data_IF_330023142248
#
_entry.id   IF_330023142248
#
_cell.length_a   1.000
_cell.length_b   1.000
_cell.length_c   1.000
_cell.angle_alpha   90.00
_cell.angle_beta   90.00
_cell.angle_gamma   90.00
#
_symmetry.space_group_name_H-M   'P 1'
#
loop_
_entity.id
_entity.type
_entity.pdbx_description
1 polymer ?
#
# COMPACT_ATOMS: atom_id res chain seq x y z
N UNK A 1 8.53 10.92 3.29
CA UNK A 1 7.55 10.44 3.76
C UNK A 1 6.02 11.09 2.87
N UNK A 2 6.61 11.64 1.72
CA UNK A 2 6.20 12.87 0.73
C UNK A 2 4.99 12.17 -0.06
N UNK A 3 4.21 11.62 0.18
CA UNK A 3 3.09 10.92 -1.17
C UNK A 3 1.78 12.00 -0.44
N UNK A 4 1.30 11.71 -1.99
CA UNK A 4 0.36 13.18 -2.41
C UNK A 4 -0.43 12.26 -3.37
N UNK A 5 -0.79 11.57 -4.14
CA UNK A 5 -1.16 11.44 -5.19
C UNK A 5 -0.42 10.14 -6.64
N UNK A 6 -1.43 9.15 -6.66
CA UNK A 6 -1.12 8.58 -7.90
C UNK A 6 -0.62 6.58 -7.24
N UNK A 7 -0.25 5.93 -8.20
CA UNK A 7 0.05 4.46 -7.72
C UNK A 7 1.68 4.85 -7.78
N UNK A 8 1.82 4.13 -6.43
CA UNK A 8 3.28 4.64 -5.68
C UNK A 8 3.82 3.17 -5.66
N UNK A 9 5.27 3.36 -6.59
CA UNK A 9 5.83 2.58 -6.37
C UNK A 9 7.20 2.88 -6.32
N UNK A 10 8.19 1.65 -5.75
CA UNK A 10 9.71 2.08 -5.03
C UNK A 10 10.54 1.54 -5.00
N UNK A 11 11.53 1.59 -5.87
CA UNK A 11 12.77 0.68 -6.16
C UNK A 11 13.29 0.74 -4.79
N UNK A 12 13.83 -0.45 -5.27
CA UNK A 12 14.74 -1.68 -3.82
C UNK A 12 13.89 -1.43 -2.53
N UNK A 13 12.79 -1.57 -2.74
CA UNK A 13 11.64 -1.31 -1.40
C UNK A 13 11.77 -3.30 -0.49
N UNK A 14 12.41 -2.69 0.86
CA UNK A 14 12.72 -4.12 1.04
C UNK A 14 11.05 -4.88 1.35
N UNK A 15 11.28 -6.07 1.22
CA UNK A 15 10.13 -7.08 1.23
C UNK A 15 10.70 -8.32 2.42
N UNK A 16 11.49 -8.32 3.15
CA UNK A 16 11.79 -9.39 4.21
C UNK A 16 10.82 -8.92 5.44
N UNK A 17 10.53 -9.79 6.40
CA UNK A 17 9.48 -9.62 7.66
C UNK A 17 10.28 -8.76 8.62
N UNK A 18 11.29 -9.00 8.25
CA UNK A 18 12.41 -8.08 9.83
C UNK A 18 12.43 -6.81 9.28
N UNK A 19 12.22 -6.35 8.05
CA UNK A 19 12.65 -4.74 7.26
C UNK A 19 11.17 -4.33 7.31
N UNK A 20 9.63 -4.87 8.05
CA UNK A 20 8.67 -3.66 8.10
C UNK A 20 8.79 -3.16 9.66
N UNK A 21 8.30 -1.70 9.56
CA UNK A 21 8.21 -0.71 10.34
C UNK A 21 7.29 -0.32 10.39
N UNK A 22 5.89 0.21 9.33
CA UNK A 22 4.80 0.63 9.56
C UNK A 22 3.76 -0.49 8.88
N UNK A 23 2.78 -0.06 9.72
CA UNK A 23 1.23 -1.12 10.19
C UNK A 23 0.11 0.14 9.31
N UNK A 24 -0.19 -0.24 8.10
CA UNK A 24 -1.62 0.09 7.58
C UNK A 24 -3.01 -0.65 6.78
N UNK A 25 -3.78 -0.24 6.73
CA UNK A 25 -4.91 -1.24 6.55
C UNK A 25 -5.02 -1.49 4.60
N UNK A 26 -5.23 -2.62 4.54
CA UNK A 26 -5.82 -2.40 2.86
C UNK A 26 -6.76 -2.53 3.13
N UNK A 27 -7.84 -1.66 2.07
CA UNK A 27 -9.16 -1.66 1.96
C UNK A 27 -9.93 -1.79 0.61
N UNK A 28 -8.83 -2.27 -0.53
CA UNK A 28 -9.13 -2.28 -1.94
C UNK A 28 -8.34 -2.77 -2.53
N UNK A 29 -8.59 -2.72 -3.62
CA UNK A 29 -7.46 -3.13 -5.04
C UNK A 29 -8.53 -2.67 -6.30
N UNK A 30 -7.35 -1.71 -7.37
CA UNK A 30 -7.82 -1.96 -8.67
C UNK A 30 -7.26 -1.81 -9.93
N UNK A 31 -7.37 -1.53 -10.79
CA UNK A 31 -6.81 -1.42 -12.10
C UNK A 31 -6.35 0.18 -12.53
N UNK A 32 -5.06 0.28 -13.30
CA UNK A 32 -5.41 1.70 -13.63
C UNK A 32 -5.27 1.52 -15.03
N UNK A 33 -6.10 1.64 -16.35
CA UNK A 33 -6.11 1.30 -17.63
C UNK A 33 -5.01 2.47 -18.41
N UNK A 34 -4.82 3.49 -17.86
CA UNK A 34 -4.07 3.91 -18.38
C UNK A 34 -2.09 3.67 -17.94
N UNK A 35 -2.03 3.49 -16.89
CA UNK A 35 -0.76 2.76 -16.60
C UNK A 35 -0.48 1.17 -16.61
N UNK A 36 -1.57 0.75 -17.17
CA UNK A 36 -2.08 -0.98 -17.18
C UNK A 36 -1.07 -1.58 -16.17
N UNK A 37 -1.37 -1.17 -14.73
CA UNK A 37 -0.97 -1.78 -13.50
C UNK A 37 -1.71 -1.72 -12.33
N UNK A 38 -2.44 -3.18 -12.15
CA UNK A 38 -3.07 -3.24 -10.66
C UNK A 38 -2.36 -2.56 -9.43
N UNK A 39 -2.90 -1.57 -8.64
CA UNK A 39 -2.93 -1.18 -7.23
C UNK A 39 -3.96 -1.63 -5.85
N UNK A 40 -3.15 -1.41 -4.80
CA UNK A 40 -4.06 -1.71 -3.49
C UNK A 40 -3.93 -0.19 -3.24
N UNK A 41 -5.70 -0.44 -2.27
CA UNK A 41 -5.98 0.52 -1.91
C UNK A 41 -5.56 0.70 -0.12
N UNK A 42 -4.80 1.73 0.25
CA UNK A 42 -4.16 1.28 1.61
C UNK A 42 -4.58 2.35 2.67
N UNK A 43 -5.57 2.25 3.58
CA UNK A 43 -5.41 3.35 4.88
C UNK A 43 -4.28 3.52 5.71
N UNK A 44 -4.11 4.90 5.55
CA UNK A 44 -2.95 5.04 6.23
C UNK A 44 -3.65 5.79 8.36
N UNK A 45 -2.72 6.20 8.50
CA UNK A 45 -3.26 6.52 9.64
C UNK A 45 -2.91 8.41 10.06
N UNK A 46 -2.20 9.09 9.19
CA UNK A 46 -1.64 10.47 9.52
C UNK A 46 -2.52 11.15 9.09
N UNK A 47 -4.15 11.13 8.75
CA UNK A 47 -4.81 12.06 9.16
C UNK A 47 -4.89 12.13 7.14
N UNK A 48 -6.64 13.00 7.02
CA UNK A 48 -6.98 13.60 5.68
C UNK A 48 -6.10 14.12 4.92
N UNK A 49 -5.13 14.93 5.32
CA UNK A 49 -4.85 16.16 4.77
C UNK A 49 -3.57 15.12 3.86
N UNK A 50 -3.14 13.75 4.52
CA UNK A 50 -1.90 12.81 3.62
C UNK A 50 -2.48 12.09 2.68
N UNK A 51 -1.34 12.46 1.33
CA UNK A 51 -1.64 11.58 0.42
C UNK A 51 -3.25 11.74 -0.10
N UNK A 52 -3.98 11.18 -0.62
CA UNK A 52 -5.52 11.22 -0.81
C UNK A 52 -6.54 10.37 -0.06
N UNK A 53 -6.60 12.18 0.28
CA UNK A 53 -7.72 11.83 1.96
C UNK A 53 -7.32 11.05 2.93
N UNK A 54 -6.23 10.31 3.47
CA UNK A 54 -5.53 9.57 4.24
C UNK A 54 -5.24 8.46 3.57
N UNK A 55 -5.12 8.15 1.96
CA UNK A 55 -4.97 6.89 1.80
C UNK A 55 -3.94 6.75 0.95
N UNK A 56 -3.27 5.68 0.20
CA UNK A 56 -2.15 5.65 -0.59
C UNK A 56 -2.84 4.67 -1.28
N UNK A 57 -2.44 4.34 -2.80
CA UNK A 57 -2.31 3.81 -3.91
C UNK A 57 -1.26 2.93 -3.82
N UNK A 58 -0.80 1.79 -3.69
CA UNK A 58 0.30 1.01 -3.69
C UNK A 58 0.41 0.08 -4.95
N UNK A 59 1.41 0.00 -5.62
CA UNK A 59 1.81 -0.83 -7.08
C UNK A 59 1.75 -2.28 -6.33
N UNK A 60 0.34 -3.26 -7.17
CA UNK A 60 0.13 -4.77 -6.65
C UNK A 60 0.66 -5.01 -8.04
N UNK A 61 0.97 -6.48 -7.50
CA UNK A 61 1.78 -7.61 -8.59
C UNK A 61 2.90 -7.11 -9.07
N UNK A 62 3.00 -6.56 -8.46
CA UNK A 62 4.70 -5.92 -8.69
C UNK A 62 6.15 -5.78 -7.43
N UNK A 63 6.12 -7.79 -7.64
CA UNK A 63 7.31 -8.02 -6.64
C UNK A 63 7.25 -8.13 -5.18
N UNK A 64 5.76 -7.87 -4.53
CA UNK A 64 5.32 -7.55 -3.20
C UNK A 64 5.78 -6.27 -2.56
N UNK A 65 5.76 -5.56 -3.74
CA UNK A 65 5.78 -4.34 -3.26
C UNK A 65 5.90 -3.35 -1.88
N UNK A 66 6.88 -3.27 -1.50
CA UNK A 66 7.04 -2.58 0.51
C UNK A 66 6.78 -3.81 1.10
N UNK A 67 7.11 -4.97 0.89
CA UNK A 67 7.06 -6.09 1.38
C UNK A 67 4.95 -6.19 2.04
N UNK A 68 3.75 -5.44 1.10
CA UNK A 68 2.69 -5.11 1.06
C UNK A 68 2.09 -6.67 2.40
N UNK A 69 2.33 -7.40 1.50
CA UNK A 69 2.28 -8.96 1.74
C UNK A 69 2.55 -9.81 2.65
N UNK A 70 3.89 -9.48 3.04
CA UNK A 70 4.75 -10.24 4.26
C UNK A 70 4.07 -10.79 5.54
N UNK A 71 3.46 -9.35 5.98
CA UNK A 71 2.81 -9.38 7.11
C UNK A 71 1.31 -8.87 7.03
N UNK A 72 0.44 -9.97 6.21
CA UNK A 72 -1.27 -9.39 6.69
C UNK A 72 -2.01 -10.51 7.23
N UNK A 73 -2.97 -10.05 7.83
CA UNK A 73 -3.42 -9.79 9.12
C UNK A 73 -4.85 -9.30 8.87
N UNK A 74 -6.00 -10.46 9.53
CA UNK A 74 -7.62 -9.62 9.31
C UNK A 74 -7.90 -10.43 10.83
N UNK A 75 -8.85 -9.54 11.48
CA UNK A 75 -9.66 -10.15 12.81
C UNK A 75 -10.58 -11.05 12.32
N UNK A 76 -10.62 -12.59 13.06
CA UNK A 76 -11.96 -12.79 12.89
C UNK A 76 -12.73 -13.04 13.97
N UNK A 77 -14.21 -12.24 13.58
CA UNK A 77 -15.24 -11.92 14.72
C UNK A 77 -15.79 -13.61 14.72
N UNK A 78 -15.33 -14.39 15.95
CA UNK A 78 -15.60 -15.53 16.08
C UNK A 78 -16.07 -15.23 17.69
#
# INVERSE_FOLDING_TARGET
MFYKTGVLKIDNCPTRRQDMDHAMAVVGYGYDDALKSSYWIIKNSWGTKWGEHGYLRLAKDAGNMCGVASMAYYGKLT
#
